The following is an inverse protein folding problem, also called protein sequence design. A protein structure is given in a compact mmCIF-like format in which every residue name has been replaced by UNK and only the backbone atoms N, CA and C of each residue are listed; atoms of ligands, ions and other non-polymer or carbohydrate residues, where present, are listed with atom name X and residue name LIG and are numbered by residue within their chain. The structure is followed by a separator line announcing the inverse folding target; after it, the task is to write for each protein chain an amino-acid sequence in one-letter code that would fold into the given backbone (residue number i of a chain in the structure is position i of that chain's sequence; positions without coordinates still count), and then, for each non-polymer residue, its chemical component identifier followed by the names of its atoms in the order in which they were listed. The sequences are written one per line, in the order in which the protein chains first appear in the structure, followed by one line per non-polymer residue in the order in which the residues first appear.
data_IF_446852791329
#
_entry.id   IF_446852791329
#
_cell.length_a   1.000
_cell.length_b   1.000
_cell.length_c   1.000
_cell.angle_alpha   90.00
_cell.angle_beta   90.00
_cell.angle_gamma   90.00
#
_symmetry.space_group_name_H-M   'P 1'
#
loop_
_entity.id
_entity.type
_entity.pdbx_description
1 polymer ?
#
# COMPACT_ATOMS: atom_id res chain seq x y z
N UNK A 1 19.49 -2.33 -26.07
CA UNK A 1 19.91 -1.48 -24.73
C UNK A 1 20.37 -2.67 -23.90
N UNK A 2 21.41 -2.04 -22.71
CA UNK A 2 22.14 -3.22 -21.77
C UNK A 2 20.67 -3.30 -21.27
N UNK A 3 20.71 -4.56 -20.37
CA UNK A 3 19.86 -4.85 -18.92
C UNK A 3 19.70 -3.72 -18.01
N UNK A 4 20.84 -3.22 -17.51
CA UNK A 4 21.44 -2.20 -16.49
C UNK A 4 20.28 -0.65 -16.86
N UNK A 5 20.43 -0.49 -18.30
CA UNK A 5 19.86 0.94 -18.87
C UNK A 5 18.14 0.65 -18.53
N UNK A 6 17.87 -0.55 -18.89
CA UNK A 6 16.15 -0.86 -18.75
C UNK A 6 15.69 -1.21 -17.43
N UNK A 7 16.74 -1.78 -16.69
CA UNK A 7 15.96 -1.51 -15.42
C UNK A 7 15.85 0.11 -14.62
N UNK A 8 16.92 0.61 -14.99
CA UNK A 8 17.18 2.18 -14.92
C UNK A 8 15.79 2.77 -14.97
N UNK A 9 15.57 2.51 -16.20
CA UNK A 9 14.46 3.42 -17.03
C UNK A 9 13.38 3.46 -16.03
N UNK A 10 12.74 2.07 -16.05
CA UNK A 10 11.83 1.49 -15.53
C UNK A 10 11.58 2.01 -14.21
N UNK A 11 12.19 1.47 -13.40
CA UNK A 11 12.82 2.41 -11.64
C UNK A 11 12.60 3.65 -11.76
N UNK A 12 13.07 4.34 -12.07
CA UNK A 12 12.66 5.73 -12.51
C UNK A 12 11.76 6.59 -12.52
N UNK A 13 10.91 5.64 -14.01
CA UNK A 13 9.63 5.82 -13.77
C UNK A 13 8.99 5.79 -13.10
N UNK A 14 9.06 4.57 -12.32
CA UNK A 14 8.43 4.19 -11.57
C UNK A 14 8.21 4.71 -10.24
N UNK A 15 9.63 5.53 -9.73
CA UNK A 15 9.95 6.32 -8.39
C UNK A 15 9.10 7.87 -9.21
N UNK A 16 9.01 8.64 -10.21
CA UNK A 16 8.22 9.67 -10.93
C UNK A 16 6.88 9.31 -10.16
N UNK A 17 6.57 8.12 -11.26
CA UNK A 17 5.11 8.27 -10.99
C UNK A 17 4.22 7.46 -9.53
N UNK A 18 5.15 7.04 -8.50
CA UNK A 18 4.66 6.92 -7.16
C UNK A 18 4.59 7.96 -6.23
N UNK A 19 5.44 8.86 -6.53
CA UNK A 19 6.26 9.81 -5.76
C UNK A 19 5.26 10.31 -5.15
N UNK A 20 4.15 10.95 -5.71
CA UNK A 20 2.68 11.63 -5.14
C UNK A 20 1.58 10.33 -4.13
N UNK A 21 1.75 9.28 -3.95
CA UNK A 21 0.87 8.02 -4.08
C UNK A 21 0.08 8.65 -2.25
N UNK A 22 0.85 8.99 -1.54
CA UNK A 22 0.75 9.17 -0.59
C UNK A 22 0.35 10.61 -0.37
N UNK A 23 0.52 11.68 -1.00
CA UNK A 23 0.20 13.08 -0.61
C UNK A 23 -0.92 13.41 -0.06
N UNK A 24 -1.96 12.90 -0.38
CA UNK A 24 -3.80 12.98 0.15
C UNK A 24 -3.25 12.61 1.49
N UNK A 25 -2.97 11.47 2.16
CA UNK A 25 -2.91 11.35 3.26
C UNK A 25 -1.73 12.55 4.32
N UNK A 26 -0.98 12.37 3.47
CA UNK A 26 -0.06 13.24 4.12
C UNK A 26 -0.84 14.46 4.54
N UNK A 27 -1.53 15.19 3.63
CA UNK A 27 -2.46 16.64 3.84
C UNK A 27 -3.84 16.26 4.25
N UNK A 28 -3.92 15.19 4.66
CA UNK A 28 -5.30 15.10 5.13
C UNK A 28 -6.07 15.77 6.35
N UNK A 29 -5.46 15.96 7.22
CA UNK A 29 -5.71 17.16 8.40
C UNK A 29 -6.02 18.20 7.70
N UNK A 30 -5.13 19.33 6.69
CA UNK A 30 -5.56 20.40 5.63
C UNK A 30 -7.15 20.77 5.61
N UNK A 31 -7.05 18.99 4.89
CA UNK A 31 -8.58 18.78 3.81
C UNK A 31 -9.50 18.82 4.90
N UNK A 32 -9.35 17.94 6.11
CA UNK A 32 -10.36 17.85 7.45
C UNK A 32 -10.59 19.27 7.55
N UNK A 33 -9.74 20.07 8.23
CA UNK A 33 -9.83 21.09 8.10
C UNK A 33 -10.63 22.45 7.27
N UNK A 34 -10.07 22.44 5.80
CA UNK A 34 -10.62 23.45 4.84
C UNK A 34 -11.81 23.20 4.40
N UNK A 35 -12.39 21.81 3.90
CA UNK A 35 -13.75 21.36 3.85
C UNK A 35 -14.55 20.71 5.19
N UNK A 36 -14.07 20.67 6.42
CA UNK A 36 -14.46 20.32 7.17
C UNK A 36 -15.53 19.08 7.27
N UNK A 37 -14.14 18.16 7.00
CA UNK A 37 -14.93 16.95 6.87
C UNK A 37 -14.83 16.25 7.82
N UNK A 38 -16.20 15.38 7.70
CA UNK A 38 -16.19 14.12 9.01
C UNK A 38 -15.08 12.92 8.83
N UNK A 39 -14.61 12.53 9.89
CA UNK A 39 -14.03 11.06 9.76
C UNK A 39 -14.31 9.93 8.47
N UNK A 40 -15.69 9.95 8.94
CA UNK A 40 -15.94 9.10 7.54
C UNK A 40 -15.68 9.26 6.14
N UNK A 41 -15.69 10.86 5.73
CA UNK A 41 -15.87 11.25 4.63
C UNK A 41 -14.01 11.47 4.35
N UNK A 42 -13.27 11.83 5.29
CA UNK A 42 -11.92 11.47 4.93
C UNK A 42 -11.37 10.64 5.12
N UNK A 43 -12.05 9.08 5.29
CA UNK A 43 -11.64 7.67 5.25
C UNK A 43 -12.45 7.32 3.85
N UNK A 44 -13.31 7.80 3.31
CA UNK A 44 -13.96 7.43 1.80
C UNK A 44 -12.99 8.44 0.63
N UNK A 45 -12.51 9.55 1.19
CA UNK A 45 -11.32 10.19 0.13
C UNK A 45 -10.80 8.72 -0.04
N UNK A 46 -9.74 8.72 1.31
CA UNK A 46 -8.30 7.53 1.30
C UNK A 46 -9.12 6.29 0.68
N UNK A 47 -10.36 5.98 0.69
CA UNK A 47 -10.19 4.40 0.52
C UNK A 47 -11.03 4.28 -0.97
N UNK A 48 -11.50 5.54 -1.71
CA UNK A 48 -11.51 5.43 -2.96
C UNK A 48 -10.33 5.08 -3.76
N UNK A 49 -9.15 5.38 -3.73
CA UNK A 49 -8.07 5.19 -4.01
C UNK A 49 -7.74 3.36 -4.04
N UNK A 50 -8.33 2.51 -3.14
CA UNK A 50 -8.23 1.49 -3.14
C UNK A 50 -9.27 0.71 -3.55
N UNK A 51 -10.76 1.24 -3.70
CA UNK A 51 -11.57 0.54 -4.51
C UNK A 51 -11.26 0.80 -6.00
N UNK A 52 -11.11 1.59 -6.39
CA UNK A 52 -11.09 1.65 -7.87
C UNK A 52 -9.45 1.19 -8.09
N UNK A 53 -8.65 0.99 -7.55
CA UNK A 53 -7.61 -0.25 -7.88
C UNK A 53 -8.24 -1.49 -7.63
N UNK A 54 -8.58 -1.57 -6.73
CA UNK A 54 -9.28 -3.20 -6.86
C UNK A 54 -10.14 -3.65 -7.66
N UNK A 55 -10.77 -3.36 -8.27
CA UNK A 55 -11.49 -3.01 -9.49
C UNK A 55 -11.11 -3.13 -10.54
N UNK A 56 -10.04 -2.66 -10.71
CA UNK A 56 -9.12 -2.13 -12.16
C UNK A 56 -8.36 -2.71 -12.53
N UNK A 57 -7.74 -3.46 -11.27
CA UNK A 57 -6.06 -3.95 -11.71
C UNK A 57 -6.39 -5.48 -12.25
N UNK A 58 -7.33 -6.40 -12.24
CA UNK A 58 -7.54 -7.80 -12.67
C UNK A 58 -7.83 -7.40 -13.99
N UNK A 59 -8.38 -6.35 -14.74
CA UNK A 59 -8.62 -6.12 -16.05
C UNK A 59 -7.31 -5.51 -16.71
N UNK A 60 -6.70 -4.48 -15.93
CA UNK A 60 -5.18 -4.10 -16.89
C UNK A 60 -4.48 -4.90 -17.31
N UNK A 61 -4.01 -6.00 -15.72
CA UNK A 61 -3.12 -6.71 -15.57
C UNK A 61 -3.29 -7.84 -16.83
N UNK A 62 -4.43 -8.11 -16.73
CA UNK A 62 -5.03 -9.30 -17.58
C UNK A 62 -4.79 -8.77 -19.58
N UNK A 63 -5.05 -7.30 -19.38
CA UNK A 63 -5.13 -7.03 -20.89
C UNK A 63 -3.19 -6.52 -21.65
N UNK A 64 -2.30 -6.93 -20.55
CA UNK A 64 -0.86 -7.16 -20.70
C UNK A 64 -0.64 -8.11 -21.62
N UNK A 65 -1.35 -9.19 -21.10
CA UNK A 65 -1.16 -10.54 -22.45
C UNK A 65 -1.81 -9.91 -23.50
N UNK A 66 -2.45 -9.01 -23.98
CA UNK A 66 -3.18 -8.85 -25.13
C UNK A 66 -2.52 -7.39 -25.96
N UNK A 67 -2.29 -6.44 -25.20
CA UNK A 67 -1.56 -4.87 -25.57
C UNK A 67 -0.04 -4.61 -24.79
N UNK A 68 0.68 -4.14 -25.25
CA UNK A 68 2.02 -3.75 -25.03
C UNK A 68 2.26 -3.32 -23.42
N UNK A 69 2.79 -3.73 -22.35
CA UNK A 69 2.55 -2.95 -21.31
C UNK A 69 2.95 -1.99 -21.10
N UNK A 70 3.97 -1.29 -22.31
CA UNK A 70 4.24 -0.24 -22.31
C UNK A 70 2.85 0.59 -22.40
N UNK A 71 1.89 0.49 -23.53
CA UNK A 71 0.73 1.27 -23.56
C UNK A 71 0.28 1.25 -22.34
N UNK A 72 -0.30 0.06 -21.66
CA UNK A 72 -1.08 0.86 -20.57
C UNK A 72 -0.21 1.18 -19.86
N UNK A 73 0.85 0.85 -18.95
CA UNK A 73 1.71 2.04 -18.52
C UNK A 73 1.59 3.49 -18.82
N UNK A 74 1.55 3.95 -20.09
CA UNK A 74 1.44 5.34 -20.31
C UNK A 74 -0.06 5.54 -20.10
N UNK A 75 -1.17 5.38 -20.83
CA UNK A 75 -2.18 5.86 -20.12
C UNK A 75 -2.55 5.58 -18.67
N UNK A 76 -1.88 4.49 -17.95
CA UNK A 76 -2.18 4.67 -16.10
C UNK A 76 -1.58 5.82 -15.75
N UNK A 77 -0.17 6.16 -15.48
CA UNK A 77 0.46 7.15 -15.88
C UNK A 77 0.11 8.53 -15.77
N UNK A 78 -0.42 8.69 -17.26
CA UNK A 78 -1.14 9.92 -17.19
C UNK A 78 -2.57 9.88 -16.77
N UNK A 79 -3.14 9.22 -16.43
CA UNK A 79 -4.61 9.29 -15.63
C UNK A 79 -4.33 9.90 -14.31
N UNK A 80 -2.88 9.00 -13.88
CA UNK A 80 -2.33 9.63 -12.24
C UNK A 80 -2.22 11.08 -12.24
N UNK A 81 -1.12 11.36 -13.40
CA UNK A 81 -0.94 13.26 -13.74
C UNK A 81 -2.27 13.68 -13.49
N UNK A 82 -3.16 13.36 -14.92
CA UNK A 82 -4.55 14.33 -14.64
C UNK A 82 -5.34 14.17 -13.30
N UNK A 83 -5.64 12.84 -12.32
CA UNK A 83 -6.06 12.68 -11.29
C UNK A 83 -5.59 13.91 -10.16
N UNK A 84 -3.90 14.17 -10.15
CA UNK A 84 -3.24 14.49 -9.01
C UNK A 84 -3.16 16.48 -9.60
N UNK A 85 -3.03 16.33 -10.87
CA UNK A 85 -3.40 18.10 -11.59
C UNK A 85 -4.91 18.18 -11.18
N UNK A 86 -5.50 17.72 -11.62
CA UNK A 86 -7.37 17.89 -11.06
C UNK A 86 -7.33 17.82 -10.00
N UNK A 87 -6.86 16.93 -9.04
CA UNK A 87 -6.87 17.04 -7.42
C UNK A 87 -6.67 18.71 -6.91
N UNK A 88 -5.74 19.19 -7.58
CA UNK A 88 -4.73 20.54 -7.14
C UNK A 88 -5.68 21.42 -7.67
N UNK A 89 -6.27 21.69 -8.82
CA UNK A 89 -6.72 22.71 -9.79
C UNK A 89 -8.17 22.69 -9.15
N UNK A 90 -9.05 21.44 -9.41
CA UNK A 90 -10.84 21.44 -9.40
C UNK A 90 -11.11 21.47 -8.31
N UNK A 91 -10.08 20.81 -7.17
CA UNK A 91 -10.89 19.88 -6.29
C UNK A 91 -11.33 21.21 -4.67
N UNK A 92 -12.56 21.57 -4.08
CA UNK A 92 -13.25 22.73 -3.73
C UNK A 92 -13.80 22.01 -2.19
N UNK A 93 -13.93 20.11 -2.14
CA UNK A 93 -15.01 19.36 -1.10
C UNK A 93 -14.91 18.22 -1.12
N UNK A 94 -14.93 17.38 -0.43
CA UNK A 94 -15.95 15.69 -0.52
C UNK A 94 -15.64 15.22 -1.97
N UNK A 95 -17.19 15.76 -2.65
CA UNK A 95 -16.87 15.06 -4.06
C UNK A 95 -16.05 14.95 -5.15
N UNK A 96 -15.40 15.99 -5.42
CA UNK A 96 -14.61 16.44 -6.40
C UNK A 96 -13.43 15.86 -6.11
N UNK A 97 -13.02 15.59 -4.68
CA UNK A 97 -11.73 14.74 -3.82
C UNK A 97 -12.30 13.43 -4.42
N UNK A 98 -12.97 12.62 -3.85
CA UNK A 98 -13.78 11.68 -4.07
C UNK A 98 -13.32 11.06 -5.40
N UNK A 99 -13.89 12.07 -5.92
CA UNK A 99 -13.53 11.22 -7.68
C UNK A 99 -12.48 11.30 -8.02
N UNK A 100 -11.37 12.40 -8.01
CA UNK A 100 -10.05 12.47 -8.15
C UNK A 100 -9.29 11.29 -7.64
N UNK A 101 -9.60 10.85 -6.36
CA UNK A 101 -9.03 9.81 -6.48
C UNK A 101 -9.27 8.23 -6.56
N UNK A 102 -10.90 8.45 -6.97
CA UNK A 102 -10.95 7.28 -8.11
C UNK A 102 -10.15 6.67 -9.29
N UNK A 103 -9.96 7.56 -9.68
CA UNK A 103 -9.11 7.76 -10.83
C UNK A 103 -7.71 7.74 -10.49
N UNK A 104 -7.05 8.30 -9.78
CA UNK A 104 -6.07 8.23 -8.94
C UNK A 104 -5.64 6.86 -8.95
N UNK A 105 -6.69 5.97 -8.52
CA UNK A 105 -6.52 4.42 -8.14
C UNK A 105 -6.52 3.91 -9.29
N UNK A 106 -7.21 4.40 -10.64
CA UNK A 106 -7.10 3.68 -12.26
C UNK A 106 -5.60 4.02 -12.09
N UNK A 107 -5.16 4.67 -12.17
CA UNK A 107 -3.76 5.10 -12.67
C UNK A 107 -2.64 4.52 -11.99
N UNK A 108 -2.63 4.38 -11.03
CA UNK A 108 -2.23 3.35 -9.89
C UNK A 108 -2.06 1.81 -10.21
N UNK A 109 -3.20 1.65 -10.53
CA UNK A 109 -3.13 -0.36 -11.04
C UNK A 109 -2.93 -0.37 -12.27
N UNK A 110 -2.48 0.49 -13.30
CA UNK A 110 -1.68 0.20 -14.44
C UNK A 110 -0.68 0.96 -14.49
N UNK A 111 0.23 1.31 -13.92
CA UNK A 111 1.68 1.43 -13.22
C UNK A 111 2.41 0.43 -12.59
N UNK A 112 1.86 -0.39 -11.33
CA UNK A 112 2.78 -0.99 -10.76
C UNK A 112 3.08 -2.79 -12.09
N UNK A 113 2.03 -3.38 -11.67
CA UNK A 113 1.89 -4.55 -12.42
C UNK A 113 2.67 -4.20 -13.36
N UNK A 114 1.81 -3.39 -14.71
CA UNK A 114 2.26 -3.65 -15.94
C UNK A 114 3.83 -2.59 -16.41
N UNK A 115 4.44 -2.05 -15.10
CA UNK A 115 5.58 -1.47 -15.30
C UNK A 115 6.58 -2.60 -15.07
N UNK A 116 6.48 -3.39 -14.36
CA UNK A 116 7.13 -5.15 -13.72
C UNK A 116 7.52 -5.35 -14.94
N UNK A 117 6.30 -6.06 -15.74
CA UNK A 117 5.98 -6.57 -16.75
C UNK A 117 6.55 -6.33 -17.72
N UNK A 118 6.65 -4.81 -18.38
CA UNK A 118 7.28 -3.95 -19.09
C UNK A 118 8.67 -4.39 -19.01
N UNK A 119 9.68 -4.37 -17.71
CA UNK A 119 10.33 -4.66 -17.02
C UNK A 119 10.87 -5.74 -17.50
N UNK A 120 10.15 -7.05 -17.32
CA UNK A 120 9.86 -8.80 -17.16
C UNK A 120 10.29 -9.13 -19.11
N UNK A 121 9.89 -8.44 -19.64
CA UNK A 121 9.52 -8.48 -20.86
C UNK A 121 10.78 -8.34 -21.68
N UNK A 122 11.85 -7.40 -21.37
CA UNK A 122 12.84 -6.91 -21.96
C UNK A 122 13.97 -7.56 -21.21
N UNK A 123 14.27 -8.37 -19.50
CA UNK A 123 15.55 -8.93 -18.74
C UNK A 123 15.00 -10.28 -18.17
N UNK A 124 16.05 -11.25 -18.84
CA UNK A 124 15.91 -12.39 -18.10
C UNK A 124 16.75 -12.90 -17.30
N UNK A 125 16.85 -14.23 -17.21
CA UNK A 125 17.94 -15.10 -16.53
C UNK A 125 17.88 -14.17 -15.06
N UNK A 126 19.15 -14.48 -14.40
CA UNK A 126 19.44 -13.86 -13.32
C UNK A 126 19.53 -12.46 -12.75
N UNK A 127 19.47 -11.83 -13.85
CA UNK A 127 19.13 -10.24 -13.90
C UNK A 127 17.78 -9.70 -13.75
N UNK A 128 16.62 -10.76 -14.21
CA UNK A 128 15.13 -10.44 -13.94
C UNK A 128 14.83 -10.32 -12.32
N UNK A 129 15.61 -11.07 -11.42
CA UNK A 129 15.04 -11.21 -10.24
C UNK A 129 15.90 -10.10 -9.49
N UNK A 130 16.95 -9.75 -9.93
CA UNK A 130 17.94 -8.51 -9.36
C UNK A 130 16.56 -6.83 -9.55
N UNK A 131 16.20 -7.05 -11.18
CA UNK A 131 15.22 -5.87 -11.71
C UNK A 131 13.73 -5.79 -11.18
N UNK A 132 13.14 -7.12 -10.80
CA UNK A 132 12.10 -7.34 -9.72
C UNK A 132 12.12 -6.75 -8.37
N UNK A 133 13.50 -7.16 -8.17
CA UNK A 133 13.54 -6.34 -6.37
C UNK A 133 13.98 -4.86 -6.40
N UNK A 134 14.65 -4.50 -7.25
CA UNK A 134 15.11 -2.80 -7.89
C UNK A 134 13.75 -2.09 -7.65
N UNK A 135 12.62 -2.95 -8.79
CA UNK A 135 11.13 -2.47 -9.40
C UNK A 135 10.36 -2.37 -7.52
N UNK A 136 10.07 -2.91 -7.25
CA UNK A 136 9.39 -3.02 -5.82
C UNK A 136 10.02 -2.75 -4.60
N UNK A 137 11.78 -2.04 -4.38
CA UNK A 137 12.12 -0.81 -4.05
C UNK A 137 12.12 0.31 -3.74
N UNK A 138 11.69 0.61 -5.58
CA UNK A 138 11.77 1.79 -6.22
C UNK A 138 10.31 2.15 -5.58
N UNK A 139 9.30 1.27 -5.60
CA UNK A 139 7.69 1.61 -5.00
C UNK A 139 7.79 2.09 -3.29
N UNK A 140 8.70 0.97 -2.81
CA UNK A 140 8.47 0.95 -1.36
C UNK A 140 9.32 2.61 -0.94
N UNK A 141 10.21 3.38 -1.39
CA UNK A 141 11.09 4.51 -1.34
C UNK A 141 10.04 6.11 -1.70
N UNK A 142 9.81 5.60 -3.14
CA UNK A 142 9.03 6.58 -3.31
C UNK A 142 7.52 7.06 -2.34
N UNK A 143 7.20 5.45 -2.02
CA UNK A 143 5.67 6.16 -1.47
C UNK A 143 5.70 6.11 -0.56
N UNK A 144 7.35 6.11 0.66
CA UNK A 144 7.74 6.90 1.69
C UNK A 144 7.96 8.11 1.71
N UNK A 145 9.02 8.30 0.55
CA UNK A 145 9.05 9.85 0.63
C UNK A 145 8.04 10.54 0.29
N UNK A 146 7.11 9.99 -0.37
CA UNK A 146 5.49 10.71 -1.12
C UNK A 146 5.10 11.58 0.69
N UNK A 147 5.16 11.44 1.59
CA UNK A 147 4.74 11.90 2.97
C UNK A 147 5.78 13.18 2.73
N UNK A 148 7.12 13.46 3.34
CA UNK A 148 7.41 14.42 3.54
C UNK A 148 7.67 15.23 2.46
N UNK A 149 7.92 14.62 1.05
CA UNK A 149 7.83 15.58 0.26
C UNK A 149 6.58 16.64 -0.20
N UNK A 150 5.68 15.81 -0.10
CA UNK A 150 3.89 16.31 0.07
C UNK A 150 4.22 17.75 0.73
N UNK A 151 4.05 16.88 1.96
CA UNK A 151 4.21 18.07 3.24
C UNK A 151 5.01 19.03 3.02
N UNK A 152 6.71 18.85 2.73
CA UNK A 152 6.87 20.41 2.99
C UNK A 152 6.77 21.15 1.24
N UNK A 153 6.46 20.81 0.26
CA UNK A 153 6.03 21.49 -0.48
C UNK A 153 4.78 22.00 -0.35
N UNK A 154 3.86 21.85 0.50
CA UNK A 154 2.95 22.40 0.78
C UNK A 154 3.00 23.54 2.15
N UNK A 155 4.42 22.82 2.80
CA UNK A 155 4.49 23.98 3.98
C UNK A 155 4.91 25.39 3.22
N UNK A 156 5.58 25.13 2.13
CA UNK A 156 6.31 26.63 1.69
C UNK A 156 5.17 27.11 0.33
N UNK A 157 4.78 26.55 -0.35
CA UNK A 157 3.74 26.77 -1.67
C UNK A 157 2.36 26.69 -1.48
N UNK A 158 1.54 25.97 -0.34
CA UNK A 158 0.44 25.42 -0.21
C UNK A 158 0.38 23.94 -0.36
N UNK A 159 -0.89 23.76 -0.32
CA UNK A 159 -1.30 22.22 -0.43
C UNK A 159 -1.38 21.68 -1.90
N UNK A 160 -2.04 22.99 -2.86
CA UNK A 160 -1.98 22.52 -4.28
C UNK A 160 -0.96 22.16 -4.76
N UNK A 161 -0.16 22.84 -4.52
CA UNK A 161 1.30 22.34 -5.29
C UNK A 161 2.18 20.94 -4.49
N UNK A 162 1.77 20.81 -3.31
CA UNK A 162 1.98 19.81 -2.48
C UNK A 162 1.66 18.58 -3.50
N UNK A 163 0.19 18.37 -3.91
CA UNK A 163 -0.55 17.50 -4.53
C UNK A 163 -0.54 17.70 -6.53
N UNK A 164 -0.08 18.92 -6.73
CA UNK A 164 0.70 19.19 -8.14
C UNK A 164 2.17 18.45 -8.66
N UNK A 165 2.77 18.45 -7.57
CA UNK A 165 4.11 18.17 -7.58
C UNK A 165 4.10 16.42 -8.00
N UNK A 166 3.53 15.81 -7.32
CA UNK A 166 3.01 14.19 -7.72
C UNK A 166 2.48 14.10 -9.33
N UNK A 167 1.19 15.51 -9.46
CA UNK A 167 1.07 14.77 -10.95
C UNK A 167 2.27 15.36 -12.01
N UNK A 168 3.01 17.05 -12.04
CA UNK A 168 4.21 16.50 -12.60
C UNK A 168 5.34 15.77 -12.85
N UNK A 169 5.31 15.34 -11.50
CA UNK A 169 6.72 13.64 -11.70
C UNK A 169 5.70 12.91 -12.74
N UNK A 170 4.36 12.71 -12.57
CA UNK A 170 3.52 11.46 -12.94
C UNK A 170 3.75 11.88 -14.61
N UNK A 171 3.88 12.96 -15.22
CA UNK A 171 4.05 13.68 -16.66
C UNK A 171 5.54 13.68 -17.07
N UNK A 172 6.66 13.52 -15.85
CA UNK A 172 7.92 13.01 -16.47
C UNK A 172 7.63 11.59 -16.39
N UNK A 173 7.47 10.49 -15.56
CA UNK A 173 7.22 9.12 -15.60
C UNK A 173 6.70 8.67 -17.12
N UNK A 174 5.93 9.66 -17.66
CA UNK A 174 5.41 8.99 -18.95
C UNK A 174 6.51 9.90 -20.18
N UNK A 175 7.27 10.56 -19.97
CA UNK A 175 7.94 10.98 -20.64
C UNK A 175 9.12 10.19 -20.77
N UNK A 176 9.73 9.80 -19.61
CA UNK A 176 10.93 8.44 -19.50
C UNK A 176 10.34 7.35 -20.29
N UNK A 177 9.04 6.83 -20.29
CA UNK A 177 8.63 5.72 -20.50
C UNK A 177 8.39 5.28 -22.31
N UNK A 178 7.29 6.84 -22.48
CA UNK A 178 7.67 6.53 -23.97
C UNK A 178 8.78 7.30 -24.78
N UNK A 179 9.47 7.41 -24.33
CA UNK A 179 10.87 8.38 -25.21
C UNK A 179 12.47 7.56 -24.77
N UNK A 180 12.21 6.54 -23.77
CA UNK A 180 13.59 5.72 -23.28
C UNK A 180 13.16 4.41 -23.54
N UNK A 181 11.84 3.58 -23.25
CA UNK A 181 11.78 2.34 -23.36
C UNK A 181 11.38 2.20 -24.43
N UNK A 182 12.05 0.83 -25.36
CA UNK A 182 11.34 0.86 -27.09
C UNK A 182 10.04 -0.43 -26.42
N UNK A 183 9.10 -0.35 -27.32
CA UNK A 183 7.70 -0.91 -27.38
C UNK A 183 8.26 -1.91 -27.94
N UNK A 184 7.21 -3.06 -27.62
CA UNK A 184 7.65 -4.53 -27.45
C UNK A 184 6.07 -5.21 -27.71
N UNK A 185 6.10 -5.84 -28.98
CA UNK A 185 4.83 -7.01 -28.84
C UNK A 185 4.26 -8.01 -27.98
N UNK A 186 3.65 -8.06 -27.55
CA UNK A 186 3.14 -8.99 -26.56
C UNK A 186 3.42 -10.31 -26.71
N UNK A 187 4.15 -11.47 -26.09
CA UNK A 187 4.29 -12.42 -26.77
C UNK A 187 3.00 -12.98 -26.47
N UNK A 188 2.73 -13.94 -27.63
CA UNK A 188 1.76 -14.67 -27.16
C UNK A 188 1.26 -15.35 -25.94
N UNK A 189 0.48 -15.40 -25.01
CA UNK A 189 0.24 -16.35 -24.05
C UNK A 189 0.38 -17.69 -24.99
N UNK A 190 1.39 -18.86 -24.46
CA UNK A 190 1.41 -19.70 -24.71
C UNK A 190 -0.22 -20.78 -24.50
N UNK A 191 -0.56 -21.62 -24.68
CA UNK A 191 -1.76 -22.19 -24.16
C UNK A 191 -2.01 -22.88 -22.92
N UNK A 192 -1.33 -22.05 -21.96
CA UNK A 192 -1.31 -22.14 -20.69
C UNK A 192 -2.75 -21.75 -19.82
N UNK A 193 -3.99 -22.67 -20.72
CA UNK A 193 -5.16 -23.07 -19.89
C UNK A 193 -5.63 -21.64 -19.92
N UNK A 194 -7.30 -21.69 -20.43
CA UNK A 194 -8.35 -20.68 -20.63
C UNK A 194 -9.06 -21.64 -19.35
N UNK A 195 -8.12 -22.53 -18.56
CA UNK A 195 -8.93 -23.25 -17.83
C UNK A 195 -9.49 -22.46 -16.29
N UNK A 196 -10.67 -21.58 -16.47
CA UNK A 196 -11.32 -21.43 -15.44
C UNK A 196 -10.51 -20.03 -14.44
N UNK A 197 -10.25 -18.87 -15.38
CA UNK A 197 -9.39 -17.89 -14.50
C UNK A 197 -10.57 -16.85 -13.52
N UNK A 198 -11.61 -17.73 -13.60
CA UNK A 198 -12.90 -16.86 -12.62
C UNK A 198 -13.18 -18.02 -11.52
N UNK A 199 -12.36 -19.49 -12.07
CA UNK A 199 -12.71 -20.06 -10.68
C UNK A 199 -12.48 -20.09 -9.44
N UNK A 200 -12.50 -19.53 -8.57
CA UNK A 200 -12.01 -19.68 -7.26
C UNK A 200 -12.07 -20.41 -6.01
N UNK A 201 -13.05 -21.74 -6.84
CA UNK A 201 -13.56 -22.33 -5.64
C UNK A 201 -12.58 -23.52 -5.53
N UNK A 202 -11.41 -23.66 -6.29
CA UNK A 202 -10.68 -24.92 -5.59
C UNK A 202 -9.38 -23.82 -4.54
N UNK A 203 -9.03 -22.42 -4.99
CA UNK A 203 -8.41 -21.72 -4.02
C UNK A 203 -8.90 -21.84 -2.52
N UNK A 204 -10.37 -21.20 -2.37
CA UNK A 204 -11.16 -21.26 -1.54
C UNK A 204 -11.19 -22.65 -0.34
N UNK A 205 -10.99 -23.49 -1.26
CA UNK A 205 -10.32 -25.09 -0.61
C UNK A 205 -8.98 -24.99 0.04
N UNK A 206 -8.39 -24.62 -0.42
CA UNK A 206 -6.96 -25.12 -0.11
C UNK A 206 -6.54 -23.81 0.91
N UNK A 207 -6.54 -24.90 2.01
CA UNK A 207 -6.77 -24.21 3.63
C UNK A 207 -5.68 -23.34 4.03
N UNK A 208 -4.35 -23.85 3.24
CA UNK A 208 -2.98 -22.80 3.22
C UNK A 208 -2.97 -21.59 3.00
N UNK A 209 -3.42 -21.76 1.71
CA UNK A 209 -3.41 -20.35 0.61
C UNK A 209 -4.62 -19.46 1.08
N UNK A 210 -5.52 -20.35 1.76
CA UNK A 210 -6.75 -19.15 2.65
C UNK A 210 -6.69 -18.12 3.73
N UNK A 211 -6.17 -19.46 4.31
CA UNK A 211 -5.32 -18.84 5.55
C UNK A 211 -4.07 -17.36 5.57
N UNK A 212 -3.20 -17.51 4.37
CA UNK A 212 -2.23 -16.54 4.02
C UNK A 212 -2.72 -15.37 3.61
N UNK A 213 -4.19 -15.83 2.47
CA UNK A 213 -4.70 -15.04 1.79
C UNK A 213 -5.57 -13.74 2.82
N UNK A 214 -6.46 -14.35 3.99
CA UNK A 214 -7.03 -13.78 4.79
C UNK A 214 -6.23 -13.26 5.81
N UNK A 215 -5.31 -13.83 5.90
CA UNK A 215 -4.21 -12.88 7.19
C UNK A 215 -3.85 -11.81 6.59
N UNK A 216 -3.74 -11.96 4.61
CA UNK A 216 -3.33 -10.30 4.20
C UNK A 216 -4.20 -9.79 4.25
N UNK A 217 -5.59 -9.86 4.02
CA UNK A 217 -6.53 -9.25 4.28
C UNK A 217 -6.69 -8.00 5.18
N UNK A 218 -6.54 -8.55 6.73
CA UNK A 218 -6.47 -8.16 7.89
C UNK A 218 -5.18 -7.39 7.98
N UNK A 219 -4.01 -7.34 7.55
CA UNK A 219 -2.65 -7.04 7.10
C UNK A 219 -3.20 -5.80 6.75
N UNK A 220 -3.48 -5.85 5.30
CA UNK A 220 -3.48 -4.65 4.65
C UNK A 220 -4.97 -3.51 5.26
N UNK A 221 -5.68 -3.83 6.07
CA UNK A 221 -6.35 -3.52 6.90
C UNK A 221 -5.95 -2.44 7.88
N UNK A 222 -4.80 -3.18 8.48
CA UNK A 222 -4.08 -2.40 9.56
C UNK A 222 -3.12 -1.30 9.06
N UNK A 223 -2.44 -2.21 7.61
CA UNK A 223 -1.56 -1.02 7.16
C UNK A 223 -1.72 0.26 6.99
N UNK A 224 -3.54 -0.09 6.10
CA UNK A 224 -3.53 0.74 5.43
C UNK A 224 -4.59 2.12 6.29
N UNK A 225 -4.96 1.63 7.34
CA UNK A 225 -5.92 2.02 8.40
C UNK A 225 -4.53 3.15 9.33
N UNK A 226 -3.52 3.01 9.41
CA UNK A 226 -1.94 3.21 9.59
C UNK A 226 -1.80 4.70 9.30
N UNK A 227 -1.20 3.92 7.22
CA UNK A 227 -0.77 4.41 6.53
C UNK A 227 -1.42 6.18 6.13
N UNK A 228 -2.88 5.93 6.43
CA UNK A 228 -3.88 6.72 6.12
C UNK A 228 -3.86 7.94 7.00
N UNK A 229 -4.08 7.60 8.40
CA UNK A 229 -4.28 8.48 9.26
C UNK A 229 -3.41 8.77 10.11
N UNK A 230 -2.02 8.23 9.64
CA UNK A 230 -0.90 8.37 11.08
C UNK A 230 -0.55 9.68 11.08
N UNK A 231 -0.54 10.74 10.10
CA UNK A 231 -0.31 11.95 9.53
C UNK A 231 -1.21 12.65 10.61
N UNK A 232 -2.48 12.68 10.42
CA UNK A 232 -3.94 12.93 11.22
C UNK A 232 -3.87 13.13 12.79
N UNK A 233 -3.20 11.11 12.91
CA UNK A 233 -3.17 11.12 14.73
C UNK A 233 -1.81 11.75 15.09
N UNK A 234 -0.72 12.29 14.87
CA UNK A 234 -0.11 12.65 15.05
C UNK A 234 0.07 14.10 15.03
N UNK A 235 -0.07 14.96 14.13
CA UNK A 235 -0.72 16.34 14.18
C UNK A 235 -1.84 16.64 15.43
N UNK A 236 -2.70 15.48 15.65
CA UNK A 236 -3.55 16.00 16.67
C UNK A 236 -2.94 15.42 18.27
N UNK A 237 -2.21 14.55 18.33
CA UNK A 237 -1.06 14.23 19.07
C UNK A 237 -0.14 15.60 19.78
N UNK A 238 0.35 16.48 18.65
CA UNK A 238 1.21 17.39 18.88
C UNK A 238 0.67 18.32 18.83
N UNK A 239 -0.85 18.70 18.50
CA UNK A 239 -1.56 19.97 19.51
C UNK A 239 -1.66 19.68 20.49
N UNK A 240 -2.39 18.64 21.10
CA UNK A 240 -2.96 18.25 22.56
C UNK A 240 -1.64 18.05 23.51
N UNK A 241 -0.88 17.34 23.30
CA UNK A 241 0.48 16.85 24.15
C UNK A 241 1.34 18.52 23.91
N UNK A 242 1.64 19.10 23.15
CA UNK A 242 2.77 20.44 23.61
C UNK A 242 3.93 19.65 22.90
N UNK A 243 4.40 18.74 22.35
CA UNK A 243 5.89 17.97 22.51
C UNK A 243 6.66 19.13 21.57
N UNK A 244 7.94 18.77 21.46
CA UNK A 244 8.80 19.36 20.83
C UNK A 244 8.89 19.48 19.29
N UNK A 245 8.73 20.15 19.00
CA UNK A 245 7.85 20.86 17.19
C UNK A 245 9.17 20.93 16.62
N UNK A 246 10.36 20.08 16.65
CA UNK A 246 11.92 21.05 16.28
C UNK A 246 12.34 19.60 15.15
N UNK A 247 12.15 18.04 16.15
CA UNK A 247 12.72 16.94 15.85
C UNK A 247 12.43 16.36 14.20
N UNK A 248 10.94 15.89 14.53
CA UNK A 248 10.05 15.22 13.36
C UNK A 248 8.77 15.77 13.63
N UNK A 249 8.23 16.09 12.83
CA UNK A 249 7.06 16.63 11.86
C UNK A 249 6.33 15.11 12.15
N UNK A 250 5.19 15.39 11.48
CA UNK A 250 3.97 14.08 11.76
C UNK A 250 4.36 13.37 10.13
N UNK A 251 4.69 14.15 8.70
CA UNK A 251 4.92 13.62 7.72
C UNK A 251 6.10 12.63 7.72
N UNK A 252 7.43 13.43 8.63
CA UNK A 252 8.68 12.46 8.98
C UNK A 252 8.87 11.44 9.69
N UNK A 253 7.66 11.31 10.22
CA UNK A 253 7.32 10.08 11.00
C UNK A 253 6.82 8.89 9.98
N UNK A 254 6.11 9.34 9.27
CA UNK A 254 5.22 8.37 8.22
C UNK A 254 6.74 8.21 7.44
N UNK A 255 7.03 9.34 7.32
CA UNK A 255 8.67 8.96 5.82
C UNK A 255 9.20 7.45 6.38
N UNK A 256 9.44 7.59 8.12
CA UNK A 256 10.38 6.86 8.73
C UNK A 256 9.85 5.70 9.06
N UNK A 257 8.61 5.90 9.48
CA UNK A 257 8.07 3.99 9.65
C UNK A 257 7.91 3.39 8.12
N UNK A 258 7.77 4.08 7.57
CA UNK A 258 7.05 3.10 6.12
C UNK A 258 8.70 3.11 4.96
N UNK A 259 9.86 3.47 5.55
CA UNK A 259 11.19 2.94 5.20
C UNK A 259 11.52 2.15 6.03
N UNK A 260 11.33 2.06 7.35
CA UNK A 260 11.03 1.20 7.72
C UNK A 260 10.83 -0.25 7.75
N UNK A 261 9.54 0.32 7.43
CA UNK A 261 8.70 -1.25 7.26
C UNK A 261 9.06 -1.82 5.56
N UNK A 262 9.65 -1.27 4.68
CA UNK A 262 10.21 -2.04 3.86
C UNK A 262 10.93 -2.69 4.38
N UNK A 263 12.21 -2.19 5.03
CA UNK A 263 13.62 -3.09 5.70
C UNK A 263 12.88 -4.13 6.66
N UNK A 264 11.60 -4.16 7.55
CA UNK A 264 10.65 -4.94 8.35
C UNK A 264 10.24 -6.32 7.39
N UNK A 265 10.12 -6.00 6.27
CA UNK A 265 8.86 -6.73 5.24
C UNK A 265 10.12 -7.68 4.79
N UNK A 266 11.31 -7.31 4.66
CA UNK A 266 12.70 -8.16 3.87
C UNK A 266 12.99 -8.71 4.69
N UNK A 267 13.52 -8.19 5.92
CA UNK A 267 14.01 -9.20 7.19
C UNK A 267 12.67 -10.02 7.93
N UNK A 268 11.85 -9.52 7.96
CA UNK A 268 10.75 -10.54 9.00
C UNK A 268 10.63 -11.65 7.85
N UNK A 269 10.55 -11.80 6.78
CA UNK A 269 10.13 -12.89 5.59
C UNK A 269 11.78 -14.01 5.81
N UNK A 270 12.99 -13.28 6.06
CA UNK A 270 14.09 -14.10 6.45
C UNK A 270 14.09 -14.89 7.82
N UNK A 271 13.65 -13.94 8.62
CA UNK A 271 13.06 -14.87 10.42
C UNK A 271 12.07 -15.29 10.41
N UNK A 272 11.11 -15.55 9.82
CA UNK A 272 9.79 -16.72 9.09
C UNK A 272 10.23 -17.60 8.62
N UNK A 273 11.33 -17.80 7.76
CA UNK A 273 11.99 -19.30 7.33
C UNK A 273 12.66 -19.79 8.30
N UNK A 274 13.25 -19.55 9.15
CA UNK A 274 14.15 -19.63 10.11
C UNK A 274 13.68 -20.57 11.16
N UNK A 275 12.50 -19.61 11.64
CA UNK A 275 11.69 -20.03 12.77
C UNK A 275 10.15 -20.54 12.52
N UNK A 276 9.72 -20.64 11.25
CA UNK A 276 8.76 -21.41 10.66
C UNK A 276 7.82 -19.86 10.42
N UNK A 277 6.60 -20.35 9.29
CA UNK A 277 6.24 -18.43 8.61
C UNK A 277 4.85 -18.50 9.64
N UNK A 278 4.34 -20.02 9.77
CA UNK A 278 3.24 -19.73 10.62
C UNK A 278 3.39 -19.12 12.19
N UNK A 279 4.39 -19.45 12.45
CA UNK A 279 4.89 -18.73 14.25
C UNK A 279 5.14 -17.50 14.31
N UNK A 280 6.15 -16.68 12.93
CA UNK A 280 6.61 -15.80 13.13
C UNK A 280 5.26 -14.97 12.70
N UNK A 281 3.96 -15.16 11.50
CA UNK A 281 3.25 -14.59 11.31
C UNK A 281 2.12 -14.39 12.96
N UNK A 282 2.11 -15.05 13.62
CA UNK A 282 1.22 -15.28 14.98
C UNK A 282 1.96 -14.29 15.92
N UNK A 283 2.98 -14.35 15.92
CA UNK A 283 3.71 -13.40 16.92
C UNK A 283 3.96 -12.23 16.39
N UNK A 284 4.22 -11.87 14.95
CA UNK A 284 3.85 -10.57 14.87
C UNK A 284 2.91 -9.69 14.80
N UNK A 285 2.14 -10.59 14.50
CA UNK A 285 0.16 -10.27 14.51
C UNK A 285 -0.34 -10.03 16.02
N UNK A 286 0.54 -10.60 17.31
CA UNK A 286 -0.20 -10.40 18.74
C UNK A 286 0.73 -9.28 19.21
N UNK A 287 2.10 -9.22 18.73
CA UNK A 287 2.66 -8.01 18.73
C UNK A 287 1.90 -6.30 18.34
N UNK A 288 1.24 -6.51 17.02
CA UNK A 288 0.86 -5.52 16.38
C UNK A 288 -0.26 -5.08 17.15
N UNK A 289 -1.13 -6.19 17.53
CA UNK A 289 -2.87 -6.29 17.85
C UNK A 289 -2.36 -5.05 19.88
N UNK A 290 -1.29 -5.92 20.68
CA UNK A 290 -0.86 -5.12 21.06
C UNK A 290 -0.38 -3.60 21.50
N UNK A 291 0.33 -3.26 20.44
CA UNK A 291 0.43 -1.53 20.27
C UNK A 291 -0.58 -1.07 19.61
N UNK A 292 -1.44 -1.82 19.01
CA UNK A 292 -2.57 -0.92 18.37
C UNK A 292 -3.55 -0.63 19.71
N UNK A 293 -3.73 -1.87 20.25
CA UNK A 293 -4.92 -1.31 21.54
C UNK A 293 -4.34 0.05 22.60
N UNK A 294 -2.96 0.11 22.47
CA UNK A 294 -2.19 1.14 23.37
C UNK A 294 -2.18 2.87 22.72
N UNK A 295 -1.14 2.30 21.92
CA UNK A 295 -1.15 3.82 21.12
C UNK A 295 -2.25 4.93 20.93
N UNK A 296 -3.69 4.80 20.27
CA UNK A 296 -4.29 5.99 19.98
C UNK A 296 -4.45 6.34 21.49
N UNK A 297 -4.55 5.90 22.53
CA UNK A 297 -4.01 6.28 23.77
C UNK A 297 -3.22 7.16 24.69
N UNK A 298 -1.96 7.29 23.45
CA UNK A 298 -0.79 7.66 23.93
C UNK A 298 -0.97 9.50 23.62
N UNK A 299 -1.99 9.62 22.65
CA UNK A 299 -2.18 11.24 22.19
C UNK A 299 -1.98 12.08 23.18
N UNK A 300 -2.57 12.27 24.13
CA UNK A 300 -3.01 12.90 25.13
C UNK A 300 -1.69 13.20 26.17
N UNK A 301 -0.83 12.19 25.83
CA UNK A 301 0.51 11.98 27.29
C UNK A 301 1.22 12.76 26.52
N UNK A 302 2.26 12.05 25.70
CA UNK A 302 3.43 12.57 24.68
C UNK A 302 3.70 12.49 23.16
N UNK A 303 3.69 13.77 22.81
CA UNK A 303 4.06 13.47 21.32
C UNK A 303 5.46 12.48 20.81
N UNK A 304 6.12 12.55 21.62
CA UNK A 304 7.72 11.65 21.23
C UNK A 304 7.40 10.37 21.72
N UNK A 305 6.04 10.05 22.43
CA UNK A 305 5.93 8.95 23.04
C UNK A 305 4.98 8.05 21.66
N UNK A 306 3.78 9.20 21.26
CA UNK A 306 3.24 8.64 20.04
C UNK A 306 3.65 8.44 18.84
N UNK A 307 4.86 8.99 18.42
CA UNK A 307 5.53 9.10 17.29
C UNK A 307 6.45 7.56 17.63
N UNK A 308 7.19 7.32 18.10
CA UNK A 308 7.69 6.33 18.80
C UNK A 308 7.02 4.97 18.15
N UNK A 309 5.89 4.37 19.46
CA UNK A 309 4.91 4.05 19.38
C UNK A 309 4.55 3.72 17.85
N UNK A 310 4.15 4.49 16.90
CA UNK A 310 4.08 4.52 15.11
C UNK A 310 5.15 4.33 14.54
N UNK A 311 6.30 4.23 14.84
CA UNK A 311 7.40 3.57 14.40
C UNK A 311 7.60 2.17 14.70
N UNK A 312 7.47 1.87 16.02
CA UNK A 312 7.60 0.69 16.44
C UNK A 312 5.98 -0.34 15.62
N UNK A 313 5.03 0.32 15.76
CA UNK A 313 4.28 0.00 15.42
C UNK A 313 4.01 -0.64 13.57
N UNK A 314 4.51 0.52 12.70
CA UNK A 314 4.69 0.58 11.35
C UNK A 314 6.21 -0.72 11.08
N UNK A 315 6.92 -0.50 12.06
CA UNK A 315 7.75 -2.35 11.75
C UNK A 315 7.38 -3.56 12.02
N UNK A 316 6.33 -3.69 12.77
CA UNK A 316 5.43 -4.62 13.35
C UNK A 316 4.30 -5.00 12.13
N UNK A 317 3.81 -3.88 11.71
CA UNK A 317 2.45 -4.59 10.43
C UNK A 317 3.13 -4.45 9.07
N UNK A 318 4.23 -4.21 9.29
CA UNK A 318 5.33 -5.07 7.82
C UNK A 318 6.19 -6.11 8.07
N UNK A 319 6.22 -6.20 8.99
CA UNK A 319 7.24 -7.63 9.32
C UNK A 319 7.14 -8.91 8.96
N UNK A 320 5.31 -9.31 8.67
CA UNK A 320 4.66 -10.24 8.09
C UNK A 320 4.04 -10.27 6.82
N UNK A 321 4.10 -8.67 6.25
CA UNK A 321 3.81 -8.62 4.93
C UNK A 321 4.06 -9.16 3.68
N UNK A 322 5.43 -9.55 3.76
CA UNK A 322 6.06 -10.48 2.32
C UNK A 322 6.01 -12.29 2.94
N UNK A 323 5.93 -12.26 4.39
CA UNK A 323 5.84 -13.79 4.67
C UNK A 323 4.44 -14.32 4.28
N UNK A 324 3.17 -13.50 4.59
CA UNK A 324 2.01 -13.97 3.98
C UNK A 324 2.03 -14.25 2.45
N UNK A 325 2.31 -12.56 1.75
CA UNK A 325 2.56 -13.49 -0.08
C UNK A 325 3.18 -14.51 -0.37
N UNK A 326 4.43 -14.64 0.18
CA UNK A 326 5.31 -15.87 0.14
C UNK A 326 4.75 -17.20 0.55
N UNK A 327 3.76 -17.05 1.36
CA UNK A 327 2.82 -18.18 1.95
C UNK A 327 1.93 -18.81 0.75
N UNK A 328 1.33 -17.22 0.40
CA UNK A 328 0.01 -17.91 -0.38
C UNK A 328 0.57 -18.00 -1.82
N UNK A 329 1.53 -17.44 -2.48
CA UNK A 329 2.38 -18.28 -3.60
C UNK A 329 2.89 -19.51 -3.05
N UNK A 330 3.76 -19.82 -2.57
CA UNK A 330 3.99 -21.02 -2.06
C UNK A 330 3.17 -21.96 -1.76
N UNK A 331 2.02 -22.06 -1.06
CA UNK A 331 1.15 -22.66 -1.02
C UNK A 331 -0.04 -22.98 -2.38
N UNK A 332 0.01 -22.57 -3.93
CA UNK A 332 -0.73 -22.43 -4.50
C UNK A 332 -0.44 -23.65 -5.57
N UNK A 333 -1.17 -23.89 -6.07
CA UNK A 333 -1.20 -25.31 -6.93
C UNK A 333 -0.27 -24.90 -7.91
N UNK A 334 -0.32 -25.65 -8.89
CA UNK A 334 0.93 -25.51 -10.12
C UNK A 334 -0.24 -24.74 -11.39
N UNK A 335 -1.07 -25.39 -11.45
CA UNK A 335 -2.59 -24.58 -12.48
C UNK A 335 -3.40 -23.69 -11.62
N UNK A 336 -2.86 -23.03 -10.29
CA UNK A 336 -4.09 -22.23 -9.77
C UNK A 336 -3.16 -21.10 -9.29
N UNK A 337 -1.64 -21.15 -9.91
CA UNK A 337 -1.42 -19.52 -9.12
C UNK A 337 -1.93 -17.92 -9.54
N UNK A 338 -2.21 -18.06 -10.79
CA UNK A 338 -3.13 -17.00 -11.06
C UNK A 338 -4.57 -17.03 -10.46
N UNK A 339 -4.97 -17.88 -9.82
CA UNK A 339 -6.35 -17.46 -9.56
C UNK A 339 -6.40 -17.62 -8.08
N UNK A 340 -5.07 -18.09 -7.26
CA UNK A 340 -4.55 -17.82 -5.88
C UNK A 340 -4.30 -16.17 -5.55
N UNK A 341 -3.82 -15.69 -6.25
CA UNK A 341 -2.70 -14.45 -6.57
C UNK A 341 -3.72 -13.86 -6.64
N UNK A 342 -4.92 -13.93 -7.91
CA UNK A 342 -6.13 -12.91 -7.89
C UNK A 342 -6.88 -12.56 -6.48
N UNK A 343 -7.23 -13.75 -5.90
CA UNK A 343 -7.94 -14.12 -4.18
C UNK A 343 -7.64 -13.40 -3.41
N UNK A 344 -6.06 -13.53 -3.30
CA UNK A 344 -4.69 -12.82 -2.53
C UNK A 344 -4.63 -11.33 -2.14
N UNK A 345 -4.91 -10.71 -3.92
CA UNK A 345 -4.45 -9.35 -4.59
C UNK A 345 -6.02 -8.45 -3.78
N UNK A 346 -7.61 -9.28 -4.13
CA UNK A 346 -8.74 -8.46 -4.36
C UNK A 346 -9.01 -8.52 -2.54
N UNK A 347 -8.55 -9.58 -1.45
CA UNK A 347 -9.24 -9.23 -0.12
C UNK A 347 -7.73 -8.79 0.01
N UNK A 348 -6.50 -8.79 -0.42
CA UNK A 348 -5.66 -7.88 0.29
C UNK A 348 -5.97 -5.98 -0.16
N UNK A 349 -6.46 -5.62 -1.19
CA UNK A 349 -7.11 -4.64 -1.33
C UNK A 349 -7.70 -3.81 -1.00
N UNK A 350 -9.34 -5.04 -0.78
CA UNK A 350 -10.63 -5.34 0.23
C UNK A 350 -10.15 -4.30 1.66
N UNK A 351 -9.30 -5.22 2.12
CA UNK A 351 -8.96 -4.86 3.43
C UNK A 351 -8.03 -3.22 3.37
N UNK A 352 -7.32 -2.73 2.40
CA UNK A 352 -6.81 -1.82 2.24
C UNK A 352 -8.09 -0.59 1.80
N UNK A 353 -9.04 -0.70 1.51
CA UNK A 353 -10.27 -0.05 1.06
C UNK A 353 -11.18 0.59 2.53
N UNK A 354 -11.21 -1.20 3.24
CA UNK A 354 -12.15 -1.01 4.06
C UNK A 354 -11.94 -0.18 5.62
N UNK A 355 -9.74 -0.33 5.36
CA UNK A 355 -9.45 -0.13 6.92
C UNK A 355 -9.41 1.48 6.91
N UNK A 356 -9.04 2.31 5.90
CA UNK A 356 -9.03 3.69 6.48
C UNK A 356 -10.47 4.55 6.69
N UNK A 357 -11.47 3.62 5.88
CA UNK A 357 -12.93 4.20 6.37
C UNK A 357 -13.61 3.56 7.39
N UNK A 358 -13.03 2.67 7.88
CA UNK A 358 -13.19 2.16 8.97
C UNK A 358 -13.40 2.86 10.50
N UNK A 359 -11.81 3.09 10.09
CA UNK A 359 -10.80 4.22 11.03
C UNK A 359 -11.72 5.56 11.38
N UNK A 360 -11.97 6.58 10.34
CA UNK A 360 -12.82 7.54 9.74
C UNK A 360 -14.16 7.13 10.52
N UNK A 361 -15.08 6.53 10.28
CA UNK A 361 -16.52 5.91 10.79
C UNK A 361 -16.31 6.01 12.68
N UNK A 362 -15.33 5.10 13.02
CA UNK A 362 -15.06 5.17 14.45
C UNK A 362 -14.90 6.41 15.06
N UNK A 363 -13.65 7.38 14.50
CA UNK A 363 -13.51 8.64 15.19
C UNK A 363 -14.78 9.41 15.31
N UNK A 364 -15.65 8.80 13.97
CA UNK A 364 -17.32 10.08 14.53
C UNK A 364 -17.51 9.83 15.17
N UNK A 365 -18.28 7.86 15.27
CA UNK A 365 -19.31 7.36 16.51
C UNK A 365 -18.75 7.60 17.65
N UNK A 366 -17.39 7.87 17.83
CA UNK A 366 -16.67 8.64 19.33
C UNK A 366 -16.31 9.58 19.33
N UNK A 367 -17.42 10.39 18.87
CA UNK A 367 -17.50 11.87 19.03
C UNK A 367 -16.35 12.99 18.75
N UNK A 368 -15.73 12.77 17.63
CA UNK A 368 -14.37 13.27 16.85
C UNK A 368 -13.11 13.02 17.15
N UNK A 369 -12.34 13.97 16.90
CA UNK A 369 -10.82 13.88 17.61
C UNK A 369 -10.48 14.02 18.54
N UNK A 370 -10.80 13.23 19.89
CA UNK A 370 -10.03 13.29 21.31
C UNK A 370 -9.12 12.03 21.31
N UNK A 371 -8.44 11.89 22.61
CA UNK A 371 -7.58 10.52 22.88
C UNK A 371 -8.00 9.44 22.87
N UNK A 372 -9.41 9.67 23.56
CA UNK A 372 -10.39 8.36 23.57
C UNK A 372 -11.11 8.13 22.21
N UNK A 373 -11.00 8.82 21.64
CA UNK A 373 -11.77 8.68 20.43
C UNK A 373 -10.78 7.55 19.20
N UNK A 374 -9.31 8.91 18.94
CA UNK A 374 -7.83 7.88 18.75
C UNK A 374 -7.92 6.40 19.42
N UNK A 375 -8.01 6.20 20.91
CA UNK A 375 -7.81 4.93 21.17
C UNK A 375 -8.45 4.03 20.87
N UNK A 376 -10.05 4.45 20.91
CA UNK A 376 -11.18 3.57 20.19
C UNK A 376 -10.76 2.89 18.51
N UNK A 377 -10.00 3.93 18.08
CA UNK A 377 -9.68 3.83 16.28
C UNK A 377 -8.92 2.77 16.44
N UNK A 378 -7.86 3.06 16.86
CA UNK A 378 -6.88 2.21 16.96
C UNK A 378 -6.88 0.92 17.63
N UNK A 379 -8.09 0.85 18.72
CA UNK A 379 -8.10 -0.38 19.33
C UNK A 379 -8.93 -1.56 18.73
N UNK A 380 -9.59 -0.81 17.20
CA UNK A 380 -10.43 -1.35 16.26
C UNK A 380 -9.78 -2.22 15.15
N UNK A 381 -8.41 -1.72 14.98
CA UNK A 381 -7.68 -1.88 14.32
C UNK A 381 -6.92 -3.21 14.89
N UNK A 382 -6.83 -3.56 16.19
CA UNK A 382 -6.36 -4.72 16.85
C UNK A 382 -7.48 -5.92 17.10
N UNK A 383 -8.66 -5.17 16.55
CA UNK A 383 -9.61 -6.15 17.30
C UNK A 383 -10.20 -6.89 15.97
N UNK A 384 -9.27 -6.04 14.77
CA UNK A 384 -9.90 -7.11 13.14
C UNK A 384 -8.96 -7.73 13.15
N UNK A 385 -7.64 -7.47 13.65
CA UNK A 385 -6.29 -8.27 13.50
C UNK A 385 -6.70 -9.58 13.78
N UNK A 386 -7.20 -9.52 14.91
CA UNK A 386 -8.17 -10.78 16.05
C UNK A 386 -8.50 -11.94 14.24
N UNK A 387 -9.47 -11.73 13.73
CA UNK A 387 -9.80 -12.37 12.50
C UNK A 387 -8.54 -12.70 11.56
N UNK A 388 -7.60 -12.37 11.50
CA UNK A 388 -6.39 -12.81 10.87
C UNK A 388 -5.22 -13.53 11.58
N UNK A 389 -5.59 -13.60 12.52
CA UNK A 389 -5.38 -14.41 14.18
C UNK A 389 -5.73 -15.55 13.76
N UNK A 390 -7.28 -15.32 13.95
CA UNK A 390 -8.04 -16.93 13.86
C UNK A 390 -7.69 -17.72 12.83
N UNK A 391 -7.69 -16.61 11.40
CA UNK A 391 -7.98 -17.36 10.28
C UNK A 391 -6.00 -18.56 10.31
N UNK A 392 -5.32 -17.69 10.97
CA UNK A 392 -3.71 -18.56 11.07
C UNK A 392 -3.87 -19.39 11.78
N UNK A 393 -4.60 -19.61 13.38
CA UNK A 393 -5.00 -20.57 14.10
C UNK A 393 -5.81 -21.53 13.79
N UNK A 394 -7.19 -21.34 13.46
CA UNK A 394 -7.78 -22.56 12.52
C UNK A 394 -7.52 -23.31 11.31
N UNK A 395 -7.09 -22.37 10.50
CA UNK A 395 -6.72 -23.13 8.97
C UNK A 395 -5.50 -23.60 9.30
N UNK A 396 -4.64 -23.30 10.12
CA UNK A 396 -3.17 -23.64 10.07
C UNK A 396 -2.61 -24.47 8.71
N UNK A 397 -2.08 -23.18 8.17
CA UNK A 397 -1.23 -23.32 6.89
C UNK A 397 0.33 -23.90 7.34
N UNK A 398 0.22 -25.01 6.28
CA UNK A 398 1.72 -25.12 6.66
C UNK A 398 2.65 -24.24 6.07
N UNK A 399 4.21 -24.75 6.70
CA UNK A 399 5.39 -24.15 6.39
C UNK A 399 5.58 -24.41 4.64
N UNK A 400 6.24 -23.31 4.10
CA UNK A 400 6.99 -23.81 2.65
C UNK A 400 7.82 -24.69 2.90
N UNK A 401 8.58 -25.71 1.57
CA UNK A 401 9.33 -25.77 1.35
C UNK A 401 10.56 -25.23 1.64
N UNK A 402 11.60 -25.36 2.33
CA UNK A 402 12.66 -24.59 2.64
C UNK A 402 12.69 -23.84 3.85
N UNK A 403 11.02 -23.70 4.20
CA UNK A 403 11.06 -22.74 5.83
C UNK A 403 11.51 -23.75 7.01
N UNK A 404 12.33 -23.55 7.71
CA UNK A 404 13.00 -24.45 8.90
C UNK A 404 14.09 -25.07 8.31
N UNK A 405 15.03 -24.37 7.55
CA UNK A 405 16.51 -25.43 7.04
C UNK A 405 16.78 -26.02 8.16
N UNK A 406 16.51 -27.44 8.47
CA UNK A 406 17.04 -28.50 8.65
C UNK A 406 18.52 -28.68 8.36
#
# INVERSE_FOLDING_TARGET
MSTVRIIAIVCTAQVFAQIGAFAVPALLPTFIDRWDLSGTEAGWIIGAFYLSYTATVPVLVSLTDRIDPKRIYLGAVLLTAVAALGYATLTDGFWSAFVFRLIAGVGWAGTYMPGLKALSDFVEGPQQSRGVAFHAGSVGVSGAASFIVASTIASWFGWRWGIAFGGVCALLAFLIMAFLLPSREPKPAGDAGQAGLLDFRPVLRNRSALAYSLGYCFHTWEMNALRAWVVTFLTFALATSGGWTTLLAPAAIATVLSLAGVWASVSGNEVARRIGRRRFIICVMLSSMAVACVIGFTSGISYELAASLCVVYGILIWADSSSLTAGTVGSALPRQRGATMAVHSTLGYAGGFVGPLAMGAILDLAGGESAFAWGIAFAHVGAIMALGLLAMVVLRPKDLAGDRDN
#
